data_IF_690697851077
#
_entry.id   IF_690697851077
#
_cell.length_a   1.000
_cell.length_b   1.000
_cell.length_c   1.000
_cell.angle_alpha   90.00
_cell.angle_beta   90.00
_cell.angle_gamma   90.00
#
_symmetry.space_group_name_H-M   'P 1'
#
loop_
_entity.id
_entity.type
_entity.pdbx_description
1 polymer ?
#
# COMPACT_ATOMS: atom_id res chain seq x y z
N UNK A 1 -1.22 -18.96 -6.44
CA UNK A 1 -1.11 -17.34 -6.46
C UNK A 1 -0.87 -17.63 -5.05
N UNK A 2 0.65 -17.00 -4.43
CA UNK A 2 0.79 -17.11 -2.99
C UNK A 2 0.00 -15.92 -2.25
N UNK A 3 -0.49 -15.50 -1.73
CA UNK A 3 -0.92 -14.39 -0.36
C UNK A 3 -0.14 -14.03 0.28
N UNK A 4 0.72 -13.15 0.10
CA UNK A 4 2.30 -12.14 1.15
C UNK A 4 1.05 -11.65 2.00
N UNK A 5 1.62 -11.62 3.49
CA UNK A 5 0.93 -11.01 4.44
C UNK A 5 1.81 -9.29 4.74
N UNK A 6 2.43 -9.20 3.73
CA UNK A 6 3.31 -7.84 3.70
C UNK A 6 3.55 -7.24 2.34
N UNK A 7 3.83 -5.79 2.45
CA UNK A 7 3.98 -5.23 1.45
C UNK A 7 4.91 -5.15 0.87
N UNK A 8 6.00 -5.36 1.58
CA UNK A 8 7.15 -5.53 1.18
C UNK A 8 7.92 -6.69 0.29
N UNK A 9 7.49 -7.84 0.93
CA UNK A 9 7.37 -8.97 0.36
C UNK A 9 6.70 -9.22 -0.68
N UNK A 10 5.69 -8.38 -1.08
CA UNK A 10 4.58 -8.61 -2.02
C UNK A 10 5.15 -7.67 -3.53
N UNK A 11 5.79 -6.60 -3.02
CA UNK A 11 6.61 -5.86 -3.95
C UNK A 11 7.82 -6.60 -4.77
N UNK A 12 8.94 -6.77 -3.40
CA UNK A 12 9.61 -7.63 -4.01
C UNK A 12 9.25 -9.02 -4.86
N UNK A 13 8.80 -9.13 -4.72
CA UNK A 13 8.08 -10.45 -5.69
C UNK A 13 7.34 -9.97 -7.26
N UNK A 14 6.68 -9.39 -6.93
CA UNK A 14 6.30 -8.86 -8.19
C UNK A 14 7.35 -8.25 -8.72
N UNK A 15 8.19 -7.72 -8.43
CA UNK A 15 9.50 -6.89 -9.06
C UNK A 15 10.20 -8.27 -9.64
N UNK A 16 10.58 -8.68 -8.99
CA UNK A 16 11.63 -10.19 -8.93
C UNK A 16 10.74 -10.65 -10.16
N UNK A 17 9.71 -11.55 -10.22
CA UNK A 17 9.33 -12.19 -11.12
C UNK A 17 8.22 -11.35 -12.28
N UNK A 18 8.35 -10.10 -12.52
CA UNK A 18 7.78 -8.96 -13.66
C UNK A 18 6.57 -9.55 -13.72
N UNK A 19 5.67 -9.97 -12.63
CA UNK A 19 4.59 -10.28 -12.52
C UNK A 19 3.66 -9.03 -11.71
N UNK A 20 2.28 -9.86 -10.54
CA UNK A 20 1.54 -9.31 -9.63
C UNK A 20 2.06 -9.98 -8.50
N UNK A 21 2.15 -9.17 -7.31
CA UNK A 21 1.62 -9.47 -6.32
C UNK A 21 0.42 -8.91 -5.42
N UNK A 22 -0.02 -9.98 -4.65
CA UNK A 22 -1.33 -9.99 -3.61
C UNK A 22 -0.70 -9.66 -2.24
N UNK A 23 -1.04 -8.52 -1.21
CA UNK A 23 -0.61 -8.95 -0.01
C UNK A 23 -2.38 -8.28 0.88
N UNK A 24 -2.53 -9.54 1.69
CA UNK A 24 -3.17 -9.23 2.25
C UNK A 24 -3.32 -8.63 3.96
N UNK A 25 -3.21 -7.51 4.72
CA UNK A 25 -2.87 -6.88 5.23
C UNK A 25 -3.91 -7.04 6.97
N UNK A 26 -3.95 -8.04 7.49
CA UNK A 26 -5.01 -8.17 8.37
C UNK A 26 -4.75 -6.97 9.92
N UNK A 27 -3.45 -6.27 10.46
CA UNK A 27 -3.15 -5.79 11.37
C UNK A 27 -2.62 -4.93 10.59
N UNK A 28 -2.30 -3.77 11.91
CA UNK A 28 -1.33 -2.89 11.30
C UNK A 28 -0.42 -3.63 11.76
N UNK A 29 0.36 -3.79 10.65
CA UNK A 29 1.80 -4.29 10.03
C UNK A 29 2.26 -2.92 10.26
N UNK A 30 3.76 -2.82 10.28
CA UNK A 30 4.17 -1.25 10.52
C UNK A 30 4.65 -0.95 8.74
N UNK A 31 3.21 -0.08 8.94
CA UNK A 31 3.02 0.88 7.19
C UNK A 31 4.36 1.20 6.96
N UNK A 32 5.02 0.74 6.14
CA UNK A 32 5.88 1.11 5.44
C UNK A 32 6.49 2.35 5.07
N UNK A 33 7.31 3.05 5.67
CA UNK A 33 7.71 4.94 5.90
C UNK A 33 7.46 5.41 4.35
N UNK A 34 8.05 6.44 4.15
CA UNK A 34 7.67 6.99 2.83
C UNK A 34 8.42 6.15 1.62
N UNK A 35 7.89 6.09 0.80
CA UNK A 35 8.66 5.20 -0.06
C UNK A 35 8.23 5.13 -1.61
N UNK A 36 9.37 4.88 -2.57
CA UNK A 36 8.80 4.84 -4.10
C UNK A 36 8.80 3.62 -4.65
N UNK A 37 8.50 2.61 -5.41
CA UNK A 37 9.26 1.36 -6.07
C UNK A 37 8.84 1.59 -7.59
N UNK A 38 9.31 0.48 -8.72
CA UNK A 38 9.32 0.48 -9.92
C UNK A 38 8.16 -0.12 -10.63
N UNK A 39 7.29 -0.41 -10.01
CA UNK A 39 5.71 -0.92 -10.13
C UNK A 39 4.53 0.03 -9.79
N UNK A 40 3.19 -0.06 -10.64
CA UNK A 40 1.73 0.14 -10.07
C UNK A 40 1.29 -0.24 -8.50
N UNK A 41 0.93 0.21 -7.39
CA UNK A 41 0.29 -0.25 -6.09
C UNK A 41 -1.46 0.44 -6.61
N UNK A 42 -2.05 -0.96 -5.76
CA UNK A 42 -3.59 -1.04 -6.05
C UNK A 42 -3.35 -1.08 -4.82
N UNK A 43 -4.19 0.02 -4.12
CA UNK A 43 -4.81 -0.74 -2.28
C UNK A 43 -6.17 -0.49 -2.28
N UNK A 44 -7.10 -1.45 -1.47
CA UNK A 44 -8.03 -1.35 -1.25
C UNK A 44 -8.59 -1.43 -0.20
N UNK A 45 -9.32 -0.52 0.52
CA UNK A 45 -9.34 -0.57 1.89
C UNK A 45 -10.75 -1.45 2.46
N UNK A 46 -10.28 -2.06 2.87
CA UNK A 46 -11.58 -3.19 3.73
C UNK A 46 -12.36 -2.31 4.99
N UNK A 47 -11.69 -1.68 5.70
CA UNK A 47 -12.08 -1.09 7.19
C UNK A 47 -11.94 0.29 6.97
N UNK A 48 -10.80 0.52 6.05
CA UNK A 48 -11.20 2.42 6.36
C UNK A 48 -9.94 2.50 7.55
N UNK A 49 -9.98 3.77 8.30
CA UNK A 49 -9.37 4.08 9.16
C UNK A 49 -7.99 4.77 9.54
N UNK A 50 -7.59 4.82 8.27
CA UNK A 50 -6.17 5.76 7.79
C UNK A 50 -5.85 6.71 7.34
N UNK A 51 -5.06 7.36 6.94
CA UNK A 51 -4.51 8.19 5.94
C UNK A 51 -3.24 7.76 4.72
N UNK A 52 -3.90 8.26 3.31
CA UNK A 52 -2.51 8.22 2.36
C UNK A 52 -2.10 9.10 2.41
N UNK A 53 -1.02 9.62 2.50
CA UNK A 53 0.09 10.41 1.71
C UNK A 53 0.26 10.16 0.87
N UNK A 54 -0.09 10.42 -0.50
CA UNK A 54 0.73 10.77 -1.63
C UNK A 54 0.77 11.79 -2.26
N UNK A 55 2.57 11.81 -2.50
CA UNK A 55 2.73 13.45 -2.81
C UNK A 55 2.65 13.85 -1.78
N UNK A 56 2.17 15.08 -1.83
CA UNK A 56 1.99 16.32 -0.73
C UNK A 56 1.01 16.75 -0.28
N UNK A 57 -0.32 15.52 -0.47
CA UNK A 57 -1.77 15.67 -0.23
C UNK A 57 -2.30 14.17 0.75
N UNK A 58 -2.53 14.45 1.77
CA UNK A 58 -3.42 13.63 2.28
C UNK A 58 -4.70 13.47 1.66
N UNK A 59 -4.99 11.87 1.81
CA UNK A 59 -6.33 11.25 1.91
C UNK A 59 -7.19 10.19 2.78
N UNK A 60 -7.93 10.61 3.44
CA UNK A 60 -8.83 9.83 4.81
C UNK A 60 -9.05 8.42 3.12
N UNK A 61 -8.82 7.30 4.11
CA UNK A 61 -8.88 5.74 3.88
C UNK A 61 -10.50 6.03 4.38
N UNK A 62 -11.38 5.30 3.59
CA UNK A 62 -12.84 5.24 3.92
C UNK A 62 -12.85 3.51 3.53
N UNK A 63 -13.80 2.94 4.17
CA UNK A 63 -14.11 1.48 3.56
C UNK A 63 -14.66 1.14 2.12
N UNK A 64 -13.98 0.78 1.02
CA UNK A 64 -14.52 0.47 -0.04
C UNK A 64 -13.42 1.42 -0.90
N UNK A 65 -12.36 2.27 -0.45
CA UNK A 65 -11.88 3.00 -1.37
C UNK A 65 -10.46 2.14 -2.01
N UNK A 66 -10.80 2.95 -3.08
CA UNK A 66 -9.24 2.32 -3.88
C UNK A 66 -8.58 3.32 -4.41
N UNK A 67 -7.49 3.17 -3.72
CA UNK A 67 -5.82 3.58 -4.92
C UNK A 67 -5.44 3.35 -5.85
N UNK A 68 -5.28 3.77 -6.74
CA UNK A 68 -4.21 3.41 -7.77
C UNK A 68 -3.10 4.42 -8.23
N UNK A 69 -1.73 3.96 -7.27
CA UNK A 69 -0.39 4.37 -6.89
C UNK A 69 0.16 4.20 -8.13
N UNK A 70 1.17 5.51 -8.76
CA UNK A 70 2.05 5.39 -10.16
C UNK A 70 3.46 4.99 -9.61
N UNK A 71 4.22 4.47 -10.71
CA UNK A 71 5.29 3.72 -10.44
C UNK A 71 6.18 5.41 -9.93
N UNK A 72 7.10 5.10 -9.20
CA UNK A 72 7.65 6.37 -8.50
C UNK A 72 7.22 7.26 -8.03
N UNK A 73 6.01 7.50 -7.32
CA UNK A 73 5.26 8.27 -6.84
C UNK A 73 5.22 7.96 -5.46
N UNK A 74 5.84 9.36 -4.42
CA UNK A 74 6.35 8.82 -3.29
C UNK A 74 4.89 9.07 -2.44
N UNK A 75 4.61 7.79 -1.60
CA UNK A 75 3.13 7.34 -0.24
C UNK A 75 4.12 6.92 0.87
N UNK A 76 3.02 7.26 1.55
CA UNK A 76 3.14 5.89 2.71
C UNK A 76 1.77 6.05 3.26
N UNK A 77 1.07 5.22 4.48
CA UNK A 77 -0.27 5.17 5.22
C UNK A 77 0.28 5.61 6.41
N UNK A 78 -0.36 6.68 6.37
CA UNK A 78 -0.53 7.29 8.34
C UNK A 78 -0.75 6.83 9.13
N UNK A 79 -0.55 5.97 10.36
CA UNK A 79 -0.95 6.08 11.64
C UNK A 79 -1.73 7.25 11.98
N UNK A 80 -3.01 6.83 11.91
CA UNK A 80 -3.98 7.60 12.91
C UNK A 80 -3.47 7.37 14.42
N UNK A 81 -2.92 8.14 15.34
CA UNK A 81 -2.97 7.92 16.68
C UNK A 81 -4.30 7.87 17.00
N UNK A 82 -4.70 6.93 17.48
CA UNK A 82 -6.36 6.82 18.57
C UNK A 82 -5.90 7.32 19.71
#
# INVERSE_FOLDING_TARGET
MNEFNSCEAAIKSALENKYFSIAHLYKEEKSMAMHIHDSYEIYYSITGGKQFLIGNKFYDIKPGDLFVINQFESHYISKLDK
#
